data_IF_000931343115
#
_entry.id   IF_000931343115
#
_cell.length_a   1.000
_cell.length_b   1.000
_cell.length_c   1.000
_cell.angle_alpha   90.00
_cell.angle_beta   90.00
_cell.angle_gamma   90.00
#
_symmetry.space_group_name_H-M   'P 1'
#
loop_
_entity.id
_entity.type
_entity.pdbx_description
1 polymer ?
#
# COMPACT_ATOMS: atom_id res chain seq x y z
N UNK A 1 -16.10 6.77 -1.09
CA UNK A 1 -15.88 8.12 -1.51
C UNK A 1 -14.68 7.70 -2.01
N UNK A 2 -14.44 7.16 -3.34
CA UNK A 2 -13.12 6.94 -3.88
C UNK A 2 -11.88 8.10 -4.56
N UNK A 3 -11.06 8.37 -3.57
CA UNK A 3 -9.96 9.44 -4.33
C UNK A 3 -8.96 8.38 -5.24
N UNK A 4 -9.23 9.17 -5.88
CA UNK A 4 -8.10 8.38 -7.35
C UNK A 4 -7.03 9.33 -7.29
N UNK A 5 -6.50 8.55 -6.99
CA UNK A 5 -4.78 8.31 -6.61
C UNK A 5 -3.89 8.74 -8.05
N UNK A 6 -4.03 9.54 -8.17
CA UNK A 6 -2.87 10.25 -9.49
C UNK A 6 -1.64 10.55 -9.93
N UNK A 7 -0.92 8.97 -10.10
CA UNK A 7 0.59 8.88 -9.47
C UNK A 7 1.09 9.18 -11.23
N UNK A 8 2.27 9.93 -10.81
CA UNK A 8 2.50 10.87 -12.34
C UNK A 8 2.91 9.79 -13.36
N UNK A 9 2.43 9.52 -13.89
CA UNK A 9 2.86 8.76 -15.47
C UNK A 9 4.34 9.45 -16.31
N UNK A 10 5.32 9.20 -15.39
CA UNK A 10 6.71 9.65 -16.27
C UNK A 10 7.32 8.47 -16.56
N UNK A 11 7.37 8.38 -17.84
CA UNK A 11 8.51 7.55 -18.37
C UNK A 11 10.12 7.50 -18.24
N UNK A 12 10.67 6.81 -17.40
CA UNK A 12 11.55 6.78 -17.04
C UNK A 12 12.15 6.06 -15.74
N UNK A 13 11.23 6.42 -14.42
CA UNK A 13 11.45 5.69 -13.43
C UNK A 13 10.67 5.10 -13.01
N UNK A 14 11.28 3.55 -12.16
CA UNK A 14 10.58 2.61 -12.30
C UNK A 14 9.43 2.73 -11.20
N UNK A 15 8.05 2.96 -11.88
CA UNK A 15 7.33 3.69 -10.64
C UNK A 15 6.58 2.42 -9.96
N UNK A 16 6.58 3.45 -8.64
CA UNK A 16 6.68 2.52 -7.08
C UNK A 16 5.00 1.65 -6.95
N UNK A 17 5.47 0.65 -7.09
CA UNK A 17 3.97 -0.32 -6.37
C UNK A 17 3.63 0.44 -4.59
N UNK A 18 2.47 0.80 -4.74
CA UNK A 18 1.52 1.39 -3.63
C UNK A 18 1.17 0.55 -2.82
N UNK A 19 2.06 -0.21 -1.92
CA UNK A 19 0.91 -0.66 -0.72
C UNK A 19 0.07 0.16 0.09
N UNK A 20 -1.29 -0.71 0.40
CA UNK A 20 -2.41 0.65 0.28
C UNK A 20 -2.94 -0.73 2.01
N UNK A 21 -3.12 -0.14 3.10
CA UNK A 21 -3.87 -0.96 4.23
C UNK A 21 -5.23 -0.13 4.36
N UNK A 22 -6.10 -0.58 4.34
CA UNK A 22 -7.62 -0.49 4.44
C UNK A 22 -8.36 -1.51 5.52
N UNK A 23 -8.83 -0.61 6.45
CA UNK A 23 -10.08 -1.11 7.14
C UNK A 23 -11.05 -1.79 6.21
N UNK A 24 -11.63 -3.00 6.68
CA UNK A 24 -13.04 -3.06 6.17
C UNK A 24 -13.90 -3.51 7.08
N UNK A 25 -14.98 -2.29 7.28
CA UNK A 25 -15.88 -2.45 8.14
C UNK A 25 -16.68 -3.40 8.06
N UNK A 26 -16.96 -4.20 7.03
CA UNK A 26 -17.88 -5.19 6.94
C UNK A 26 -17.33 -6.81 7.50
N UNK A 27 -15.99 -6.58 7.48
CA UNK A 27 -15.55 -8.07 8.02
C UNK A 27 -14.40 -7.56 9.47
N UNK A 28 -14.48 -6.66 9.64
CA UNK A 28 -13.79 -5.42 11.27
C UNK A 28 -12.40 -6.06 10.69
N UNK A 29 -11.86 -6.25 9.65
CA UNK A 29 -10.37 -7.01 9.53
C UNK A 29 -9.73 -5.44 8.50
N UNK A 30 -7.62 -5.52 8.39
CA UNK A 30 -7.30 -4.70 8.32
C UNK A 30 -6.73 -5.42 6.50
N UNK A 31 -7.20 -4.84 5.63
CA UNK A 31 -6.87 -5.26 4.09
C UNK A 31 -5.54 -4.49 3.37
N UNK A 32 -4.59 -5.32 3.03
CA UNK A 32 -3.36 -5.32 3.04
C UNK A 32 -3.78 -5.26 1.23
N UNK A 33 -3.78 -4.06 0.38
CA UNK A 33 -3.93 -3.98 -1.48
C UNK A 33 -2.67 -3.35 -1.65
N UNK A 34 -2.49 -4.30 -3.19
CA UNK A 34 -1.28 -3.67 -3.65
C UNK A 34 -1.80 -3.13 -4.86
N UNK A 35 -0.86 -2.18 -5.00
CA UNK A 35 -1.42 -0.95 -6.45
C UNK A 35 -0.19 -0.98 -7.40
N UNK A 36 -0.67 -1.56 -8.51
CA UNK A 36 0.15 -1.74 -9.82
C UNK A 36 0.28 -0.68 -10.35
N UNK A 37 1.36 -0.60 -11.33
CA UNK A 37 1.27 0.83 -11.92
C UNK A 37 1.14 1.67 -12.90
N UNK A 38 0.05 0.15 -14.07
CA UNK A 38 -1.37 0.50 -14.24
C UNK A 38 -2.45 1.01 -13.27
N UNK A 39 -2.72 1.11 -12.23
CA UNK A 39 -3.50 1.10 -11.44
C UNK A 39 -4.44 0.41 -11.19
N UNK A 40 -3.91 -1.42 -11.25
CA UNK A 40 -4.82 -2.02 -10.38
C UNK A 40 -4.29 -2.57 -9.18
N UNK A 41 -5.76 -2.67 -8.57
CA UNK A 41 -5.71 -3.03 -7.29
C UNK A 41 -5.76 -4.50 -7.03
N UNK A 42 -5.23 -5.00 -6.33
CA UNK A 42 -5.23 -6.43 -5.81
C UNK A 42 -4.87 -6.67 -4.22
N UNK A 43 -5.95 -7.50 -3.66
CA UNK A 43 -6.01 -7.94 -1.84
C UNK A 43 -4.79 -9.11 -2.21
N UNK A 44 -4.48 -8.80 -1.13
CA UNK A 44 -2.77 -9.86 -0.92
C UNK A 44 -3.63 -10.95 0.59
N UNK A 45 -4.16 -9.83 1.73
CA UNK A 45 -4.52 -10.70 2.27
C UNK A 45 -4.58 -9.64 3.47
N UNK A 46 -5.44 -9.99 4.28
CA UNK A 46 -6.26 -8.97 5.29
C UNK A 46 -5.83 -9.80 6.92
N UNK A 47 -5.99 -9.25 7.53
CA UNK A 47 -5.42 -9.05 9.65
C UNK A 47 -6.35 -8.66 10.35
N UNK A 48 -6.38 -9.15 11.16
CA UNK A 48 -7.30 -8.80 12.75
C UNK A 48 -6.56 -7.28 13.07
N UNK A 49 -5.82 -6.93 12.81
CA UNK A 49 -4.62 -5.87 13.87
C UNK A 49 -4.34 -5.06 12.07
N UNK A 50 -4.48 -3.66 12.72
CA UNK A 50 -3.31 -3.22 11.89
C UNK A 50 -2.35 -3.07 11.85
N UNK A 51 -1.46 -3.30 12.98
CA UNK A 51 0.00 -3.54 13.25
C UNK A 51 0.65 -5.05 12.40
N UNK A 52 -0.44 -5.96 11.97
CA UNK A 52 -0.10 -7.08 11.43
C UNK A 52 0.19 -6.93 9.95
N UNK A 53 -0.78 -5.97 9.86
CA UNK A 53 -0.78 -5.73 7.97
C UNK A 53 0.10 -5.06 7.83
N UNK A 54 0.92 -3.92 8.99
CA UNK A 54 1.40 -3.02 8.82
C UNK A 54 3.13 -3.56 8.83
N UNK A 55 3.10 -4.45 9.44
CA UNK A 55 4.58 -5.22 9.67
C UNK A 55 4.47 -5.87 8.29
N UNK A 56 4.19 -6.85 8.11
CA UNK A 56 3.96 -7.35 6.82
C UNK A 56 3.97 -6.30 5.35
N UNK A 57 3.31 -5.74 5.28
CA UNK A 57 3.41 -4.48 4.47
C UNK A 57 4.94 -3.72 3.97
N UNK A 58 5.50 -3.82 5.18
CA UNK A 58 7.01 -3.21 5.73
C UNK A 58 7.98 -4.41 5.04
N UNK A 59 7.54 -5.79 5.27
CA UNK A 59 8.49 -6.51 4.67
C UNK A 59 8.30 -6.71 3.48
N UNK A 60 7.55 -6.79 2.58
CA UNK A 60 6.98 -6.25 1.29
C UNK A 60 7.90 -5.20 0.52
N UNK A 61 7.80 -4.47 1.38
CA UNK A 61 7.96 -2.80 0.76
C UNK A 61 10.03 -3.05 0.53
N UNK A 62 10.40 -3.67 1.91
CA UNK A 62 12.04 -3.84 2.17
C UNK A 62 12.09 -4.96 1.37
N UNK A 63 11.55 -5.99 0.41
CA UNK A 63 12.07 -6.80 -0.41
C UNK A 63 12.25 -6.53 -1.74
N UNK A 64 11.04 -5.58 -1.90
CA UNK A 64 11.20 -4.59 -3.13
C UNK A 64 12.16 -3.77 -3.43
N UNK A 65 12.70 -3.30 -2.63
CA UNK A 65 13.52 -1.95 -2.34
C UNK A 65 15.15 -2.92 -2.53
N UNK A 66 15.05 -3.53 -1.73
CA UNK A 66 16.58 -4.99 -2.27
C UNK A 66 16.51 -5.37 -3.46
N UNK A 67 15.31 -5.47 -4.04
CA UNK A 67 15.23 -5.60 -6.33
C UNK A 67 15.60 -4.88 -6.65
N UNK A 68 15.69 -3.41 -6.24
CA UNK A 68 15.97 -1.93 -6.44
C UNK A 68 14.83 -1.15 -7.29
N UNK A 69 13.77 -1.61 -6.39
CA UNK A 69 12.43 -0.77 -6.92
C UNK A 69 11.90 0.34 -6.00
N UNK A 70 11.35 1.24 -6.32
CA UNK A 70 10.75 2.04 -5.14
C UNK A 70 9.61 1.42 -4.55
N UNK A 71 9.26 1.58 -3.29
CA UNK A 71 7.70 0.91 -2.86
C UNK A 71 7.28 2.11 -1.61
N UNK A 72 5.94 2.40 -1.73
CA UNK A 72 4.89 3.71 -1.10
C UNK A 72 4.18 2.53 -0.64
N UNK A 73 4.44 2.71 1.04
CA UNK A 73 3.26 2.31 2.14
C UNK A 73 2.27 3.42 2.48
N UNK A 74 0.88 2.88 2.67
CA UNK A 74 0.35 4.36 2.47
C UNK A 74 -1.03 3.29 3.58
N UNK A 75 -1.12 3.80 4.84
CA UNK A 75 -2.20 3.03 5.84
C UNK A 75 -3.21 4.20 6.08
N UNK A 76 -4.57 4.00 6.00
CA UNK A 76 -5.51 4.67 6.16
C UNK A 76 -6.35 3.96 7.69
N UNK A 77 -6.85 4.89 8.38
CA UNK A 77 -7.53 4.67 9.69
C UNK A 77 -9.02 3.63 8.96
N UNK A 78 -9.75 3.41 10.53
CA UNK A 78 -11.00 3.06 10.09
C UNK A 78 -12.25 3.58 9.81
N UNK A 79 -12.00 4.76 9.65
CA UNK A 79 -12.88 5.95 9.32
C UNK A 79 -12.34 6.69 7.86
N UNK A 80 -11.04 5.38 7.16
CA UNK A 80 -10.53 5.68 5.48
C UNK A 80 -9.98 6.92 5.55
N UNK A 81 -9.78 7.48 6.60
CA UNK A 81 -8.71 8.69 6.55
C UNK A 81 -7.54 8.15 6.53
N UNK A 82 -6.43 9.23 5.73
CA UNK A 82 -4.77 8.95 5.42
C UNK A 82 -4.39 8.76 6.84
N UNK A 83 -4.04 7.84 7.54
CA UNK A 83 -3.33 7.75 8.86
C UNK A 83 -1.44 7.77 8.80
N UNK A 84 -1.06 7.11 7.54
CA UNK A 84 0.12 7.42 7.57
C UNK A 84 0.73 6.87 5.86
N UNK A 85 1.82 7.44 5.63
CA UNK A 85 2.88 7.15 4.59
C UNK A 85 4.02 6.93 4.57
N UNK A 86 4.66 5.91 4.25
CA UNK A 86 6.60 6.40 3.70
C UNK A 86 7.02 5.71 3.07
N UNK A 87 7.28 6.25 2.06
CA UNK A 87 8.54 5.97 0.93
C UNK A 87 9.60 4.88 1.26
N UNK A 88 9.97 4.21 0.75
CA UNK A 88 10.73 3.42 1.03
C UNK A 88 11.89 3.36 -0.74
N UNK A 89 13.20 3.93 -0.53
CA UNK A 89 13.83 3.87 -1.77
C UNK A 89 15.64 3.63 -1.22
N UNK A 90 16.46 3.45 -2.43
CA UNK A 90 17.70 2.56 -1.89
C UNK A 90 18.66 3.23 -1.42
#
# INVERSE_FOLDING_TARGET
MNVPINLPRGAGMPLALAYRIVYDAATGEWVLRKIATDGDIKVLAAYSTRDAAVADARRLCSKMVAEGRIARLMVYDDAGNFAFARLYER
#
